data_IF_146417428714
#
_entry.id   IF_146417428714
#
_cell.length_a   1.000
_cell.length_b   1.000
_cell.length_c   1.000
_cell.angle_alpha   90.00
_cell.angle_beta   90.00
_cell.angle_gamma   90.00
#
_symmetry.space_group_name_H-M   'P 1'
#
loop_
_entity.id
_entity.type
_entity.pdbx_description
1 polymer ?
#
# COMPACT_ATOMS: atom_id res chain seq x y z
N UNK A 1 -0.51 7.18 -10.82
CA UNK A 1 0.97 6.71 -10.89
C UNK A 1 0.97 5.90 -12.61
N UNK A 2 1.90 6.50 -13.06
CA UNK A 2 2.87 5.58 -14.62
C UNK A 2 3.30 4.20 -14.28
N UNK A 3 3.37 3.33 -14.28
CA UNK A 3 4.40 1.94 -14.33
C UNK A 3 5.47 1.88 -14.85
N UNK A 4 6.10 3.01 -15.05
CA UNK A 4 7.30 3.27 -15.63
C UNK A 4 8.61 2.98 -15.04
N UNK A 5 8.97 2.15 -13.66
CA UNK A 5 10.56 2.37 -13.31
C UNK A 5 11.05 0.87 -13.33
N UNK A 6 12.25 1.40 -14.15
CA UNK A 6 13.17 0.67 -14.09
C UNK A 6 14.23 0.49 -13.20
N UNK A 7 14.18 1.30 -12.30
CA UNK A 7 15.49 1.46 -11.31
C UNK A 7 14.85 1.58 -9.95
N UNK A 8 16.26 1.15 -8.98
CA UNK A 8 15.83 0.79 -7.52
C UNK A 8 15.60 2.83 -7.34
N UNK A 9 16.52 3.62 -7.84
CA UNK A 9 16.33 5.09 -7.73
C UNK A 9 15.08 5.70 -7.99
N UNK A 10 14.10 5.12 -9.13
CA UNK A 10 12.88 5.52 -9.72
C UNK A 10 11.75 4.79 -8.71
N UNK A 11 11.76 3.33 -8.55
CA UNK A 11 11.41 2.88 -7.13
C UNK A 11 11.17 3.73 -6.21
N UNK A 12 12.56 4.69 -5.00
CA UNK A 12 12.42 4.81 -4.19
C UNK A 12 11.86 6.45 -4.34
N UNK A 13 12.18 6.74 -5.42
CA UNK A 13 11.46 8.57 -6.07
C UNK A 13 9.26 7.96 -6.09
N UNK A 14 9.10 6.79 -6.73
CA UNK A 14 7.71 6.68 -6.15
C UNK A 14 7.08 6.41 -4.79
N UNK A 15 7.82 5.90 -4.61
CA UNK A 15 8.03 5.72 -2.72
C UNK A 15 7.37 6.84 -2.00
N UNK A 16 8.31 7.82 -2.45
CA UNK A 16 8.57 9.12 -1.66
C UNK A 16 7.12 10.38 -2.36
N UNK A 17 6.63 10.21 -3.65
CA UNK A 17 5.34 10.81 -4.39
C UNK A 17 4.50 10.04 -3.48
N UNK A 18 4.32 8.95 -3.43
CA UNK A 18 3.00 8.51 -2.76
C UNK A 18 3.25 8.88 -1.03
N UNK A 19 4.07 8.82 -0.32
CA UNK A 19 4.12 9.62 1.09
C UNK A 19 3.95 10.99 0.60
N UNK A 20 4.41 11.75 -0.31
CA UNK A 20 4.11 13.04 -0.22
C UNK A 20 2.71 13.36 -0.33
N UNK A 21 2.14 12.84 -1.25
CA UNK A 21 0.49 12.68 -1.70
C UNK A 21 -0.48 12.03 -0.52
N UNK A 22 -0.02 11.29 0.45
CA UNK A 22 -0.87 11.09 1.30
C UNK A 22 -0.74 12.22 2.32
N UNK A 23 0.71 12.50 2.32
CA UNK A 23 0.48 13.48 3.64
C UNK A 23 -0.07 15.01 3.09
N UNK A 24 -0.15 15.09 1.90
CA UNK A 24 -0.92 16.49 1.32
C UNK A 24 -2.83 16.15 1.24
N UNK A 25 -3.18 14.65 1.93
CA UNK A 25 -4.60 15.09 2.02
C UNK A 25 -4.88 15.16 3.57
N UNK A 26 -5.69 16.15 3.69
CA UNK A 26 -6.15 16.67 5.17
C UNK A 26 -7.28 15.45 5.94
N UNK A 27 -6.76 15.63 7.47
CA UNK A 27 -7.26 14.54 7.97
C UNK A 27 -9.17 14.15 8.03
N UNK A 28 -9.54 15.77 8.05
CA UNK A 28 -10.56 16.17 8.18
C UNK A 28 -11.37 15.57 6.69
N UNK A 29 -10.97 15.82 5.78
CA UNK A 29 -11.35 15.14 4.54
C UNK A 29 -11.85 13.38 4.44
N UNK A 30 -11.33 12.94 5.59
CA UNK A 30 -11.71 11.09 5.54
C UNK A 30 -12.74 11.22 6.53
N UNK A 31 -12.91 12.23 7.38
CA UNK A 31 -13.93 12.33 8.57
C UNK A 31 -15.40 12.37 7.84
N UNK A 32 -16.48 10.94 8.43
CA UNK A 32 -17.96 11.10 7.91
C UNK A 32 -17.55 9.95 6.09
N UNK A 33 -16.52 9.62 5.94
CA UNK A 33 -16.40 9.01 4.80
C UNK A 33 -16.48 6.97 4.94
N UNK A 34 -16.67 6.60 6.00
CA UNK A 34 -16.56 5.45 6.78
C UNK A 34 -17.83 4.65 5.80
N UNK A 35 -18.99 5.39 5.97
CA UNK A 35 -19.62 4.70 5.52
C UNK A 35 -20.28 4.64 3.71
N UNK A 36 -19.18 5.57 3.23
CA UNK A 36 -19.33 6.07 1.32
C UNK A 36 -19.29 4.82 0.80
N UNK A 37 -20.24 4.34 0.12
CA UNK A 37 -19.99 3.31 -0.93
C UNK A 37 -18.82 3.31 -1.92
N UNK A 38 -17.78 1.92 -1.40
CA UNK A 38 -16.63 1.90 -2.35
C UNK A 38 -17.07 0.63 -3.70
N UNK A 39 -17.06 0.87 -4.88
CA UNK A 39 -16.70 0.05 -5.81
C UNK A 39 -15.11 0.11 -6.30
N UNK A 40 -15.48 -1.57 -6.49
CA UNK A 40 -13.70 -2.12 -6.59
C UNK A 40 -14.02 -3.29 -7.40
N UNK A 41 -12.84 -3.60 -8.34
CA UNK A 41 -12.85 -5.38 -9.31
C UNK A 41 -12.64 -6.33 -8.25
N UNK A 42 -13.29 -7.22 -8.28
CA UNK A 42 -13.15 -8.60 -7.57
C UNK A 42 -12.82 -9.25 -8.64
N UNK A 43 -12.06 -9.76 -8.98
CA UNK A 43 -11.95 -10.35 -10.36
C UNK A 43 -11.78 -9.62 -11.86
N UNK A 44 -11.64 -10.56 -12.72
CA UNK A 44 -11.53 -10.26 -14.12
C UNK A 44 -13.14 -9.61 -14.89
N UNK A 45 -14.16 -9.85 -14.22
CA UNK A 45 -15.42 -9.39 -14.83
C UNK A 45 -16.00 -9.10 -13.50
N UNK A 46 -16.11 -9.20 -12.41
CA UNK A 46 -17.16 -8.94 -11.19
C UNK A 46 -16.62 -7.04 -10.36
N UNK A 47 -17.03 -7.02 -9.89
CA UNK A 47 -17.35 -5.73 -8.63
C UNK A 47 -17.73 -6.00 -7.78
N UNK A 48 -17.32 -5.79 -6.44
CA UNK A 48 -17.77 -5.39 -5.22
C UNK A 48 -18.03 -3.89 -4.77
N UNK A 49 -18.88 -4.09 -3.98
CA UNK A 49 -19.32 -2.43 -3.20
C UNK A 49 -19.61 -2.71 -1.64
N UNK A 50 -18.88 -2.18 -1.11
CA UNK A 50 -19.03 -2.12 0.63
C UNK A 50 -18.53 -0.49 0.99
N UNK A 51 -18.76 -0.48 2.16
CA UNK A 51 -18.57 1.09 3.20
C UNK A 51 -17.44 0.92 3.25
N UNK A 52 -16.25 2.04 2.89
CA UNK A 52 -15.30 2.56 3.32
C UNK A 52 -14.35 2.01 4.02
N UNK A 53 -14.87 2.16 5.01
CA UNK A 53 -14.10 1.67 6.47
C UNK A 53 -14.21 0.34 6.00
N UNK A 54 -15.09 -0.70 5.81
CA UNK A 54 -14.85 -1.90 5.69
C UNK A 54 -13.90 -2.58 4.71
N UNK A 55 -14.02 -1.56 3.24
CA UNK A 55 -13.39 -2.12 1.84
C UNK A 55 -11.73 -1.70 2.91
N UNK A 56 -11.36 -0.37 3.53
CA UNK A 56 -10.07 -0.11 3.66
C UNK A 56 -9.68 -1.69 4.80
N UNK A 57 -10.66 -1.87 5.84
CA UNK A 57 -10.16 -2.58 6.97
C UNK A 57 -9.87 -3.80 6.27
N UNK A 58 -10.38 -4.73 5.07
CA UNK A 58 -10.53 -6.04 4.71
C UNK A 58 -10.32 -6.09 3.34
N UNK A 59 -9.99 -5.45 2.99
CA UNK A 59 -9.23 -5.12 1.26
C UNK A 59 -8.07 -4.54 1.52
N UNK A 60 -8.26 -3.10 1.70
CA UNK A 60 -6.72 -2.45 0.99
C UNK A 60 -5.34 -2.42 2.30
N UNK A 61 -5.96 -2.91 3.60
CA UNK A 61 -4.85 -3.17 4.37
C UNK A 61 -4.04 -4.36 4.10
N UNK A 62 -4.66 -5.26 4.04
CA UNK A 62 -4.75 -6.80 4.37
C UNK A 62 -3.53 -6.91 2.28
N UNK A 63 -4.19 -6.73 1.45
CA UNK A 63 -3.30 -6.20 0.20
C UNK A 63 -2.00 -5.43 0.60
N UNK A 64 -1.83 -4.63 1.26
CA UNK A 64 -0.51 -3.40 1.19
C UNK A 64 0.14 -4.42 1.89
N UNK A 65 -0.03 -4.77 3.35
CA UNK A 65 0.75 -5.64 4.04
C UNK A 65 0.77 -7.34 3.23
N UNK A 66 -0.13 -7.67 2.30
CA UNK A 66 0.56 -8.82 1.56
C UNK A 66 2.27 -8.11 0.56
N UNK A 67 1.58 -7.13 -0.27
CA UNK A 67 2.90 -7.01 -1.18
C UNK A 67 4.03 -6.65 -0.50
N UNK A 68 4.05 -5.80 0.68
CA UNK A 68 5.34 -5.43 1.32
C UNK A 68 6.09 -6.44 1.87
N UNK A 69 5.37 -7.51 2.41
CA UNK A 69 5.64 -9.04 2.77
C UNK A 69 6.56 -9.69 2.04
N UNK A 70 6.30 -9.53 0.18
CA UNK A 70 6.15 -10.28 -0.99
C UNK A 70 7.73 -9.55 -0.93
N UNK A 71 7.78 -7.90 -1.07
CA UNK A 71 9.32 -7.56 -1.65
C UNK A 71 9.84 -8.00 -0.98
N UNK A 72 9.35 -7.88 0.96
CA UNK A 72 10.12 -7.71 2.01
C UNK A 72 11.19 -9.43 1.58
N UNK A 73 10.23 -10.70 1.09
CA UNK A 73 10.37 -12.42 1.09
C UNK A 73 11.33 -11.82 -0.21
N UNK A 74 11.22 -11.74 -1.46
CA UNK A 74 12.03 -11.13 -2.31
C UNK A 74 13.27 -10.81 -2.19
N UNK A 75 13.66 -9.99 -1.74
CA UNK A 75 15.15 -9.00 -1.12
C UNK A 75 15.69 -10.41 -0.37
N UNK A 76 15.05 -10.83 0.72
CA UNK A 76 15.43 -11.62 1.84
C UNK A 76 16.11 -13.42 1.16
N UNK A 77 15.28 -13.41 0.37
CA UNK A 77 15.64 -14.93 -0.58
C UNK A 77 16.79 -14.67 -1.81
N UNK A 78 17.19 -13.03 -2.12
CA UNK A 78 18.29 -13.03 -2.66
C UNK A 78 19.61 -12.56 -2.00
N UNK A 79 19.35 -12.95 -0.85
CA UNK A 79 20.81 -12.53 0.12
C UNK A 79 20.81 -11.11 1.22
N UNK A 80 19.28 -10.45 0.59
CA UNK A 80 19.49 -9.27 1.81
C UNK A 80 19.58 -9.72 2.96
N UNK A 81 20.45 -8.81 3.64
CA UNK A 81 20.42 -8.93 5.09
C UNK A 81 19.05 -8.28 5.73
N UNK A 82 17.84 -9.10 5.29
CA UNK A 82 16.11 -7.92 5.95
C UNK A 82 15.68 -8.68 6.71
N UNK A 83 16.17 -8.15 8.70
CA UNK A 83 15.45 -9.02 9.82
C UNK A 83 13.72 -8.57 9.69
N UNK A 84 13.44 -8.98 11.13
CA UNK A 84 11.85 -8.86 11.18
C UNK A 84 12.02 -6.88 11.81
N UNK A 85 12.85 -6.71 12.17
CA UNK A 85 13.12 -5.27 12.34
C UNK A 85 12.54 -4.59 11.33
N UNK A 86 13.37 -4.64 9.95
CA UNK A 86 13.27 -3.82 8.93
C UNK A 86 11.73 -3.84 8.51
N UNK A 87 11.46 -5.15 8.57
CA UNK A 87 9.72 -5.25 8.18
C UNK A 87 8.79 -4.22 9.36
N UNK A 88 8.93 -4.28 10.44
CA UNK A 88 7.80 -4.13 11.57
C UNK A 88 8.37 -2.55 11.68
N UNK A 89 9.52 -1.91 11.81
CA UNK A 89 9.93 -0.35 12.15
C UNK A 89 10.67 0.23 10.83
N UNK A 90 10.51 -0.54 9.72
CA UNK A 90 11.11 0.40 8.62
C UNK A 90 12.82 0.27 8.52
N UNK A 91 13.43 1.19 8.25
CA UNK A 91 15.30 0.66 8.13
C UNK A 91 15.83 1.69 9.14
N UNK A 92 14.59 2.74 10.58
CA UNK A 92 15.15 3.01 11.15
C UNK A 92 15.44 2.21 12.72
N UNK A 93 14.93 1.16 12.44
CA UNK A 93 14.60 0.01 13.68
C UNK A 93 15.82 -0.39 14.32
#
# INVERSE_FOLDING_TARGET
FEDNEATIAELKARIQKTIDYLQSVPADKLDGTEATEITFPAGRDTTRTMPGEAYLKHVMLPNVFFHVSMAYAILRHNGVDAGKKDYLAGANG
#
